data_IF_684905696091
#
_entry.id   IF_684905696091
#
_cell.length_a   1.000
_cell.length_b   1.000
_cell.length_c   1.000
_cell.angle_alpha   90.00
_cell.angle_beta   90.00
_cell.angle_gamma   90.00
#
_symmetry.space_group_name_H-M   'P 1'
#
loop_
_entity.id
_entity.type
_entity.pdbx_description
1 polymer ?
#
# COMPACT_ATOMS: atom_id res chain seq x y z
N UNK A 1 5.96 16.72 -13.58
CA UNK A 1 4.85 16.39 -14.30
C UNK A 1 4.40 15.13 -13.63
N UNK A 2 2.97 15.25 -13.16
CA UNK A 2 2.32 14.21 -11.92
C UNK A 2 2.00 13.29 -13.07
N UNK A 3 2.15 12.51 -12.64
CA UNK A 3 1.87 10.89 -13.42
C UNK A 3 0.16 10.42 -13.18
N UNK A 4 -0.53 10.68 -14.49
CA UNK A 4 -1.97 10.38 -14.40
C UNK A 4 -1.99 9.17 -14.97
N UNK A 5 -2.70 8.28 -14.72
CA UNK A 5 -3.39 7.01 -14.87
C UNK A 5 -4.90 7.43 -15.17
N UNK A 6 -4.74 5.83 -16.65
CA UNK A 6 -6.20 6.11 -17.14
C UNK A 6 -6.94 5.17 -16.46
N UNK A 7 -8.24 5.16 -16.19
CA UNK A 7 -8.97 4.13 -15.50
C UNK A 7 -8.38 2.72 -15.88
N UNK A 8 -8.17 2.40 -17.41
CA UNK A 8 -7.99 0.92 -17.75
C UNK A 8 -6.73 0.88 -16.86
N UNK A 9 -5.74 1.54 -17.21
CA UNK A 9 -4.63 1.40 -16.05
C UNK A 9 -4.60 1.37 -15.00
N UNK A 10 -5.51 1.81 -14.15
CA UNK A 10 -5.83 1.66 -12.45
C UNK A 10 -6.07 0.63 -12.45
N UNK A 11 -7.42 -0.41 -13.28
CA UNK A 11 -7.84 -1.68 -13.62
C UNK A 11 -6.55 -2.76 -13.31
N UNK A 12 -5.80 -2.23 -14.55
CA UNK A 12 -4.81 -3.31 -14.87
C UNK A 12 -3.57 -2.96 -13.90
N UNK A 13 -3.07 -1.96 -13.03
CA UNK A 13 -2.67 -2.03 -11.82
C UNK A 13 -3.20 -2.89 -10.51
N UNK A 14 -4.37 -2.38 -10.07
CA UNK A 14 -5.10 -3.15 -9.29
C UNK A 14 -5.21 -4.92 -9.61
N UNK A 15 -5.52 -5.46 -10.79
CA UNK A 15 -5.26 -6.73 -10.62
C UNK A 15 -3.70 -7.24 -10.96
N UNK A 16 -2.58 -6.52 -11.50
CA UNK A 16 -1.51 -7.22 -10.69
C UNK A 16 -1.05 -7.03 -9.60
N UNK A 17 -1.64 -5.73 -8.62
CA UNK A 17 -1.53 -6.00 -7.29
C UNK A 17 -1.93 -7.44 -6.52
N UNK A 18 -3.08 -7.74 -7.10
CA UNK A 18 -4.08 -8.90 -6.85
C UNK A 18 -3.37 -10.70 -7.48
N UNK A 19 -2.83 -10.01 -8.51
CA UNK A 19 -1.81 -11.36 -9.01
C UNK A 19 -0.85 -11.73 -7.69
N UNK A 20 -0.10 -10.08 -7.28
CA UNK A 20 1.18 -10.96 -6.41
C UNK A 20 0.52 -11.14 -5.54
N UNK A 21 -0.51 -10.86 -4.71
CA UNK A 21 -0.82 -10.82 -2.96
C UNK A 21 -1.13 -12.56 -3.22
N UNK A 22 -2.13 -13.07 -4.63
CA UNK A 22 -1.95 -14.84 -5.39
C UNK A 22 -0.97 -15.42 -5.18
N UNK A 23 0.77 -14.90 -5.61
CA UNK A 23 1.93 -15.52 -5.78
C UNK A 23 2.44 -16.08 -4.34
N UNK A 24 1.71 -15.43 -3.24
CA UNK A 24 2.71 -14.94 -2.18
C UNK A 24 1.87 -16.16 -1.21
N UNK A 25 0.46 -15.50 -0.91
CA UNK A 25 -0.16 -16.07 0.03
C UNK A 25 -0.91 -17.26 -0.08
N UNK A 26 -1.35 -17.86 0.70
CA UNK A 26 -2.15 -19.40 0.20
C UNK A 26 -3.29 -19.93 1.51
N UNK A 27 -3.93 -20.51 1.22
CA UNK A 27 -5.05 -20.99 2.66
C UNK A 27 -5.76 -19.85 2.81
N UNK A 28 -6.13 -19.63 4.75
CA UNK A 28 -6.91 -19.04 4.81
C UNK A 28 -6.72 -17.42 5.04
N UNK A 29 -5.38 -17.35 4.65
CA UNK A 29 -4.56 -15.70 4.78
C UNK A 29 -4.81 -15.04 3.83
N UNK A 30 -4.98 -16.03 2.47
CA UNK A 30 -5.06 -15.96 1.21
C UNK A 30 -6.50 -15.25 0.69
N UNK A 31 -7.47 -15.96 1.09
CA UNK A 31 -9.07 -15.67 1.64
C UNK A 31 -9.34 -14.33 2.71
N UNK A 32 -8.20 -14.36 3.31
CA UNK A 32 -9.25 -12.74 3.95
C UNK A 32 -8.51 -11.82 3.27
N UNK A 33 -6.98 -11.92 2.98
CA UNK A 33 -6.52 -10.68 2.04
C UNK A 33 -7.09 -10.27 0.64
N UNK A 34 -7.79 -11.36 0.32
CA UNK A 34 -8.70 -11.20 -1.15
C UNK A 34 -9.67 -10.21 -0.51
N UNK A 35 -10.55 -11.05 0.77
CA UNK A 35 -11.72 -10.48 1.13
C UNK A 35 -11.48 -8.96 1.12
N UNK A 36 -10.39 -8.47 1.65
CA UNK A 36 -9.68 -7.24 2.62
C UNK A 36 -9.61 -6.15 1.31
N UNK A 37 -9.21 -6.97 0.19
CA UNK A 37 -8.70 -6.00 -1.10
C UNK A 37 -9.59 -6.24 -1.98
N UNK A 38 -10.91 -6.61 -1.76
CA UNK A 38 -12.21 -6.99 -2.58
C UNK A 38 -12.60 -5.08 -2.59
N UNK A 39 -13.18 -4.47 -4.20
CA UNK A 39 -14.23 -3.34 -4.18
C UNK A 39 -14.95 -3.11 -3.47
N UNK A 40 -15.44 -4.12 -3.04
CA UNK A 40 -16.69 -3.63 -1.88
C UNK A 40 -16.40 -3.09 -0.58
N UNK A 41 -15.03 -3.63 -0.54
CA UNK A 41 -13.99 -3.60 0.81
C UNK A 41 -13.01 -2.24 0.75
N UNK A 42 -11.61 -2.51 0.89
CA UNK A 42 -10.59 -1.54 0.68
C UNK A 42 -10.34 -1.26 -0.92
N UNK A 43 -11.33 -2.14 -1.90
CA UNK A 43 -10.48 -2.44 -3.05
C UNK A 43 -10.62 -0.81 -3.94
N UNK A 44 -11.00 0.09 -3.64
CA UNK A 44 -11.51 0.79 -4.70
C UNK A 44 -10.10 2.15 -3.73
N UNK A 45 -10.18 2.08 -2.83
CA UNK A 45 -9.29 2.73 -1.82
C UNK A 45 -7.86 2.52 -2.50
N UNK A 46 -7.58 1.44 -2.41
CA UNK A 46 -6.21 0.42 -2.75
C UNK A 46 -5.82 1.20 -4.19
N UNK A 47 -6.79 0.67 -5.30
CA UNK A 47 -7.01 1.28 -6.53
C UNK A 47 -6.16 2.51 -6.78
N UNK A 48 -7.37 3.44 -5.94
CA UNK A 48 -6.51 4.77 -6.78
C UNK A 48 -5.62 5.96 -5.66
N UNK A 49 -5.46 5.50 -4.36
CA UNK A 49 -4.45 6.01 -3.53
C UNK A 49 -3.47 6.52 -4.03
N UNK A 50 -2.71 7.89 -3.69
CA UNK A 50 -1.55 8.27 -3.75
C UNK A 50 -0.91 7.44 -2.38
N UNK A 51 0.39 7.22 -2.73
CA UNK A 51 1.28 6.98 -2.00
C UNK A 51 2.20 8.19 -1.04
N UNK A 52 2.06 9.22 -1.82
CA UNK A 52 2.20 10.45 -0.52
C UNK A 52 1.44 11.77 -0.97
N UNK A 53 1.65 12.71 -0.23
CA UNK A 53 0.72 13.90 -0.11
C UNK A 53 1.37 14.53 -0.97
N UNK A 54 2.89 14.94 -1.36
CA UNK A 54 3.72 15.55 -2.28
C UNK A 54 5.09 15.51 -2.74
N UNK A 55 4.76 16.04 -4.01
CA UNK A 55 5.73 15.54 -5.22
C UNK A 55 7.36 14.64 -4.83
N UNK A 56 7.38 16.06 -4.32
CA UNK A 56 8.71 15.63 -3.71
C UNK A 56 8.86 14.38 -2.96
N UNK A 57 7.54 13.37 -2.78
CA UNK A 57 7.88 12.35 -2.54
C UNK A 57 7.55 11.45 -3.48
N UNK A 58 7.86 10.09 -3.14
CA UNK A 58 7.15 8.86 -3.96
C UNK A 58 6.06 9.14 -4.06
N UNK A 59 5.75 8.65 -5.60
CA UNK A 59 4.22 8.07 -6.72
C UNK A 59 3.16 8.93 -5.78
N UNK A 60 3.30 10.23 -5.55
CA UNK A 60 1.97 11.33 -5.62
C UNK A 60 1.24 11.72 -6.68
N UNK A 61 0.41 10.65 -7.11
CA UNK A 61 -0.37 10.74 -7.98
C UNK A 61 -1.72 9.34 -7.94
N UNK A 62 -2.58 9.39 -8.42
CA UNK A 62 -3.92 8.31 -8.46
C UNK A 62 -3.01 7.07 -8.75
N UNK A 63 -3.75 5.79 -7.92
CA UNK A 63 -2.71 4.55 -8.07
C UNK A 63 -1.38 4.59 -7.64
N UNK A 64 -0.62 5.60 -7.10
CA UNK A 64 0.60 5.44 -6.69
C UNK A 64 1.31 4.53 -5.46
N UNK A 65 -0.26 4.23 -4.71
CA UNK A 65 0.33 3.48 -3.64
C UNK A 65 0.44 1.90 -3.92
N UNK A 66 -0.13 1.62 -5.17
CA UNK A 66 -0.03 -0.15 -5.81
C UNK A 66 1.50 0.42 -6.63
N UNK A 67 1.99 1.31 -7.11
CA UNK A 67 2.96 1.16 -7.90
C UNK A 67 4.67 1.24 -6.53
N UNK A 68 4.19 2.02 -5.49
CA UNK A 68 5.03 2.09 -4.06
C UNK A 68 5.47 0.99 -4.11
N UNK A 69 4.09 0.22 -3.12
CA UNK A 69 4.20 -1.18 -2.59
C UNK A 69 4.76 -2.43 -3.37
N UNK A 70 4.47 -2.52 -4.98
CA UNK A 70 4.79 -3.26 -5.88
C UNK A 70 6.51 -3.43 -5.71
N UNK A 71 7.08 -1.75 -5.92
CA UNK A 71 8.23 -1.62 -5.73
C UNK A 71 8.96 -2.42 -5.19
N UNK A 72 8.31 -1.97 -3.29
CA UNK A 72 9.41 -2.01 -1.97
C UNK A 72 8.93 -3.81 -2.05
N UNK A 73 7.94 -4.33 -1.95
CA UNK A 73 8.18 -5.80 -2.06
C UNK A 73 8.88 -6.43 -3.16
N UNK A 74 8.65 -6.26 -4.52
CA UNK A 74 10.39 -6.47 -5.67
C UNK A 74 11.28 -6.09 -4.96
N UNK A 75 11.82 -4.87 -4.43
CA UNK A 75 13.54 -4.57 -4.57
C UNK A 75 13.99 -5.04 -2.86
N UNK A 76 12.89 -5.20 -1.72
CA UNK A 76 13.40 -6.09 -1.07
C UNK A 76 13.44 -7.37 -0.94
N UNK A 77 12.58 -7.87 -1.78
CA UNK A 77 12.65 -9.51 -2.15
C UNK A 77 14.41 -9.75 -3.22
N UNK A 78 14.81 -8.71 -3.80
CA UNK A 78 16.32 -9.22 -4.75
C UNK A 78 17.13 -8.83 -3.42
N UNK A 79 16.44 -7.51 -2.97
CA UNK A 79 18.01 -7.82 -1.42
C UNK A 79 18.16 -8.43 -0.71
N UNK A 80 17.02 -9.13 -0.27
CA UNK A 80 17.44 -10.29 0.81
C UNK A 80 18.02 -11.28 -0.30
N UNK A 81 17.81 -12.02 -1.49
CA UNK A 81 18.15 -12.67 -2.32
C UNK A 81 19.82 -12.22 -2.53
N UNK A 82 20.22 -11.14 -3.31
CA UNK A 82 21.79 -10.91 -3.17
C UNK A 82 22.24 -10.43 -1.98
N UNK A 83 21.81 -10.28 -0.87
CA UNK A 83 21.92 -11.04 0.30
C UNK A 83 22.53 -12.25 0.88
N UNK A 84 21.76 -13.29 0.79
CA UNK A 84 21.99 -14.48 0.96
C UNK A 84 23.11 -15.09 0.04
N UNK A 85 22.90 -14.71 -1.41
CA UNK A 85 24.04 -15.15 -2.39
C UNK A 85 25.76 -14.79 -1.96
N UNK A 86 25.14 -13.91 -1.69
CA UNK A 86 26.82 -12.85 -0.36
C UNK A 86 27.01 -13.67 0.63
N UNK A 87 26.17 -14.82 1.09
CA UNK A 87 26.78 -15.56 2.29
C UNK A 87 26.25 -14.93 3.85
N UNK A 88 24.80 -14.22 3.31
CA UNK A 88 24.50 -13.52 4.70
C UNK A 88 23.18 -14.68 5.09
N UNK A 89 23.18 -14.40 5.93
CA UNK A 89 21.89 -15.69 6.49
C UNK A 89 20.67 -14.31 7.44
N UNK A 90 19.53 -14.88 6.95
CA UNK A 90 18.30 -14.32 7.37
C UNK A 90 17.25 -14.99 8.33
N UNK A 91 17.08 -14.73 9.14
CA UNK A 91 16.25 -15.07 10.27
C UNK A 91 14.76 -15.15 9.69
N UNK A 92 14.11 -15.02 8.78
CA UNK A 92 12.75 -14.69 8.17
C UNK A 92 12.19 -15.15 6.71
N UNK A 93 11.24 -15.88 6.56
CA UNK A 93 11.09 -15.76 5.12
C UNK A 93 10.61 -15.43 4.33
N UNK A 94 10.62 -15.54 2.86
CA UNK A 94 10.23 -14.81 1.91
C UNK A 94 8.93 -14.41 1.81
N UNK A 95 7.90 -14.70 2.70
CA UNK A 95 6.09 -14.93 3.04
C UNK A 95 6.46 -13.75 4.38
N UNK A 96 7.29 -13.90 5.03
CA UNK A 96 7.10 -12.74 5.91
C UNK A 96 7.76 -11.42 5.69
N UNK A 97 8.96 -11.27 5.20
CA UNK A 97 9.24 -10.59 4.20
C UNK A 97 8.30 -10.13 2.83
N UNK A 98 7.69 -10.40 2.40
CA UNK A 98 6.33 -9.73 1.21
C UNK A 98 5.35 -9.43 1.95
N UNK A 99 4.84 -9.99 3.21
CA UNK A 99 3.75 -9.77 3.90
C UNK A 99 3.98 -8.16 4.43
N UNK A 100 5.42 -8.02 5.24
CA UNK A 100 5.43 -6.54 5.65
C UNK A 100 5.74 -5.79 4.42
N UNK A 101 6.49 -6.27 3.28
CA UNK A 101 6.48 -5.06 2.42
C UNK A 101 4.95 -4.86 1.68
N UNK A 102 4.24 -5.63 1.86
CA UNK A 102 2.92 -5.34 1.08
C UNK A 102 1.85 -4.70 2.21
N UNK A 103 2.52 -4.31 3.16
CA UNK A 103 1.35 -3.71 4.13
C UNK A 103 2.06 -2.60 4.83
N UNK A 104 3.36 -2.28 4.97
CA UNK A 104 4.06 -1.33 5.73
C UNK A 104 3.39 -0.07 5.60
N UNK A 105 2.50 0.41 4.59
CA UNK A 105 1.73 1.76 4.52
C UNK A 105 0.52 1.19 3.89
N UNK A 106 -0.22 0.18 4.75
CA UNK A 106 -1.49 -0.30 4.47
C UNK A 106 -2.40 0.83 5.50
N UNK A 107 -2.43 1.33 6.29
CA UNK A 107 -2.97 2.52 6.78
C UNK A 107 -3.41 3.94 5.66
N UNK A 108 -2.47 3.74 4.72
CA UNK A 108 -2.70 5.30 3.53
C UNK A 108 -4.03 4.77 3.19
N UNK A 109 -4.50 3.74 3.20
CA UNK A 109 -5.92 3.78 2.66
C UNK A 109 -7.09 4.18 3.43
N UNK A 110 -6.87 4.31 4.17
CA UNK A 110 -8.03 5.08 5.16
C UNK A 110 -8.72 3.99 6.16
N UNK A 111 -9.92 3.74 6.45
CA UNK A 111 -10.66 2.97 7.35
C UNK A 111 -11.50 2.12 6.92
N UNK A 112 -12.00 2.24 5.01
CA UNK A 112 -13.36 1.79 4.69
C UNK A 112 -14.06 2.66 4.53
N UNK A 113 -14.71 3.38 5.18
CA UNK A 113 -15.38 4.15 5.22
C UNK A 113 -14.96 5.69 4.88
N UNK A 114 -13.06 6.21 5.13
CA UNK A 114 -12.88 7.54 4.73
C UNK A 114 -11.67 7.49 4.02
N UNK A 115 -11.19 7.56 3.18
CA UNK A 115 -9.71 7.75 2.66
C UNK A 115 -9.06 8.28 3.27
N UNK A 116 -7.51 7.87 3.40
CA UNK A 116 -6.07 8.84 4.35
C UNK A 116 -5.77 9.85 3.35
N UNK A 117 -6.09 9.60 2.02
CA UNK A 117 -5.55 11.45 1.48
C UNK A 117 -6.89 11.52 0.55
N UNK A 118 -7.16 13.14 0.16
CA UNK A 118 -8.04 14.00 -0.60
C UNK A 118 -7.29 14.56 -1.03
N UNK A 119 -7.70 15.21 -2.52
CA UNK A 119 -7.26 16.48 -2.93
C UNK A 119 -7.13 17.25 -2.34
N UNK A 120 -5.65 17.96 -2.88
CA UNK A 120 -5.14 19.59 -1.88
C UNK A 120 -6.00 20.61 -2.46
N UNK A 121 -6.90 20.74 -2.42
CA UNK A 121 -7.75 22.32 -3.29
C UNK A 121 -6.86 23.71 -3.27
N UNK A 122 -5.78 23.59 -2.15
CA UNK A 122 -5.19 24.91 -2.19
C UNK A 122 -4.42 24.92 -3.04
N UNK A 123 -4.27 25.74 -4.29
CA UNK A 123 -3.61 25.82 -5.29
C UNK A 123 -2.41 26.82 -4.43
N UNK A 124 -2.53 27.08 -3.44
CA UNK A 124 -0.83 28.08 -3.14
C UNK A 124 -0.56 26.92 -2.17
N UNK A 125 -0.73 25.81 -1.71
CA UNK A 125 -0.03 24.57 -1.40
C UNK A 125 0.31 23.91 -2.50
N UNK A 126 -0.23 23.46 -3.63
CA UNK A 126 0.33 22.90 -5.17
C UNK A 126 1.32 23.56 -5.28
N UNK A 127 1.12 24.96 -5.36
CA UNK A 127 2.68 25.59 -6.28
C UNK A 127 3.75 26.13 -5.54
N UNK A 128 3.25 26.00 -4.12
CA UNK A 128 4.62 26.38 -3.14
C UNK A 128 4.94 25.37 -2.11
N UNK A 129 4.18 24.20 -1.78
CA UNK A 129 4.56 23.20 -1.44
C UNK A 129 4.97 21.63 -2.39
N UNK A 130 4.04 21.75 -3.08
CA UNK A 130 3.95 20.75 -4.24
C UNK A 130 2.72 19.62 -3.24
N UNK A 131 2.40 20.03 -2.99
CA UNK A 131 1.03 19.30 -2.39
C UNK A 131 -0.21 18.94 -2.87
N UNK A 132 -0.31 18.16 -3.39
CA UNK A 132 -1.20 17.72 -4.15
C UNK A 132 -2.49 16.95 -3.51
N UNK A 133 -2.59 16.10 -2.24
CA UNK A 133 -3.32 15.79 -1.78
C UNK A 133 -2.76 16.01 0.14
N UNK A 134 -3.59 15.86 0.65
CA UNK A 134 -3.69 16.38 1.94
C UNK A 134 -3.99 15.12 3.03
N UNK A 135 -3.95 14.96 4.15
CA UNK A 135 -5.00 14.16 5.11
C UNK A 135 -6.40 14.60 4.79
N UNK A 136 -7.21 13.42 5.25
CA UNK A 136 -8.64 13.72 5.43
C UNK A 136 -8.89 13.85 6.70
N UNK A 137 -9.64 15.40 6.90
CA UNK A 137 -9.96 15.74 8.35
C UNK A 137 -11.02 14.78 9.01
N UNK A 138 -11.96 14.70 8.07
CA UNK A 138 -12.74 13.53 9.03
C UNK A 138 -12.67 11.69 9.66
N UNK A 139 -11.18 11.30 8.69
CA UNK A 139 -10.59 10.34 8.99
C UNK A 139 -10.25 10.33 10.42
N UNK A 140 -10.47 9.39 11.81
CA UNK A 140 -10.16 9.93 12.49
C UNK A 140 -8.40 9.46 12.87
N UNK A 141 -7.92 10.26 13.24
CA UNK A 141 -5.98 10.26 13.57
C UNK A 141 -5.65 8.76 14.54
N UNK A 142 -4.99 8.10 13.32
CA UNK A 142 -4.15 7.34 13.63
C UNK A 142 -3.16 7.21 12.57
N UNK A 143 -1.53 7.40 13.22
CA UNK A 143 -0.71 6.79 12.56
C UNK A 143 -0.62 5.98 11.34
N UNK A 144 0.10 5.86 10.47
CA UNK A 144 -0.17 4.55 9.35
C UNK A 144 0.39 3.20 9.69
N UNK A 145 1.20 3.23 10.70
CA UNK A 145 1.49 1.97 11.28
C UNK A 145 0.32 1.19 11.89
N UNK A 146 0.32 1.90 12.87
CA UNK A 146 -1.52 1.88 13.80
C UNK A 146 -2.57 1.33 12.85
N UNK A 147 -2.98 2.54 12.11
CA UNK A 147 -3.76 2.20 11.56
C UNK A 147 -3.83 0.89 10.59
N UNK A 148 -2.72 0.42 10.01
CA UNK A 148 -2.62 -1.05 9.42
C UNK A 148 -2.76 -2.20 9.79
N UNK A 149 -2.01 -2.07 11.55
CA UNK A 149 -2.71 -2.75 12.07
C UNK A 149 -3.84 -3.23 12.87
N UNK A 150 -4.63 -1.96 12.76
CA UNK A 150 -6.02 -2.08 12.75
C UNK A 150 -6.74 -3.01 11.80
N UNK A 151 -6.29 -2.34 10.83
CA UNK A 151 -6.94 -2.56 9.39
C UNK A 151 -6.58 -4.35 9.41
N UNK A 152 -5.36 -4.52 9.85
CA UNK A 152 -5.66 -6.34 9.62
C UNK A 152 -5.95 -7.54 10.53
N UNK A 153 -5.98 -6.53 11.83
CA UNK A 153 -7.31 -7.00 12.94
C UNK A 153 -8.80 -7.03 12.50
N UNK A 154 -9.03 -5.93 11.84
CA UNK A 154 -10.53 -6.13 11.26
C UNK A 154 -10.69 -6.72 10.52
N UNK A 155 -9.66 -7.61 9.68
CA UNK A 155 -10.12 -8.53 8.50
C UNK A 155 -10.00 -9.76 9.05
N UNK A 156 -9.40 -9.77 10.68
CA UNK A 156 -9.17 -11.20 10.95
C UNK A 156 -7.42 -11.62 10.83
N UNK A 157 -6.72 -10.71 10.44
CA UNK A 157 -5.46 -10.95 9.54
C UNK A 157 -4.35 -11.09 10.62
N UNK A 158 -4.11 -12.50 11.14
CA UNK A 158 -3.06 -12.67 11.83
C UNK A 158 -1.46 -12.60 11.01
N UNK A 159 -0.78 -12.21 12.17
CA UNK A 159 0.59 -11.75 11.44
C UNK A 159 1.74 -12.18 12.62
N UNK A 160 2.59 -12.18 11.96
CA UNK A 160 4.03 -12.82 12.77
C UNK A 160 4.57 -11.70 13.66
N UNK A 161 6.14 -11.82 14.65
CA UNK A 161 6.61 -10.81 15.07
C UNK A 161 7.73 -10.40 13.89
N UNK A 162 7.57 -11.02 13.12
CA UNK A 162 8.83 -10.76 11.78
C UNK A 162 8.04 -9.59 10.95
N UNK A 163 6.54 -10.27 11.06
CA UNK A 163 5.69 -9.31 9.77
C UNK A 163 5.70 -8.09 10.22
#
# INVERSE_FOLDING_TARGET
>A
MIRNYTEKQIEENYNKFIEAIKKVFTGERLEKLLHMYSPEELGTELAIAPASGKLNFHSCYVGGYIDHVLNVARNSYKLKKMFEEGGGIVNFTDEELLFAAFHHDLGKLGDGSEPYYIPQESEWHQKNRKEYFTHNPKLQYFDVTDRAFWLLNQYGITYTQKE
#
